data_IF_442105715223
#
_entry.id   IF_442105715223
#
_cell.length_a   1.000
_cell.length_b   1.000
_cell.length_c   1.000
_cell.angle_alpha   90.00
_cell.angle_beta   90.00
_cell.angle_gamma   90.00
#
_symmetry.space_group_name_H-M   'P 1'
#
loop_
_entity.id
_entity.type
_entity.pdbx_description
1 polymer ?
#
# COMPACT_ATOMS: atom_id res chain seq x y z
N UNK A 1 -77.04 33.84 22.80
CA UNK A 1 -76.74 32.55 21.60
C UNK A 1 -75.16 33.64 20.92
N UNK A 2 -74.47 32.33 21.35
CA UNK A 2 -72.84 32.45 20.77
C UNK A 2 -72.69 32.20 19.26
N UNK A 3 -71.86 32.25 18.26
CA UNK A 3 -70.56 32.77 19.02
C UNK A 3 -69.66 33.51 17.61
N UNK A 4 -68.85 34.03 17.69
CA UNK A 4 -68.07 34.06 16.38
C UNK A 4 -66.32 33.85 16.99
N UNK A 5 -65.70 32.30 17.47
CA UNK A 5 -64.60 32.04 17.77
C UNK A 5 -63.53 31.99 16.20
N UNK A 6 -63.02 33.60 15.30
CA UNK A 6 -62.17 33.33 14.57
C UNK A 6 -60.65 32.09 14.84
N UNK A 7 -60.83 30.90 14.71
CA UNK A 7 -60.09 30.13 14.93
C UNK A 7 -59.34 30.24 13.50
N UNK A 8 -57.84 30.60 13.91
CA UNK A 8 -56.90 31.22 13.45
C UNK A 8 -56.29 29.91 12.58
N UNK A 9 -56.47 29.04 12.35
CA UNK A 9 -56.08 27.72 11.77
C UNK A 9 -55.11 27.52 10.51
N UNK A 10 -54.41 28.84 10.56
CA UNK A 10 -53.72 28.82 8.64
C UNK A 10 -52.59 28.73 8.59
N UNK A 11 -51.58 29.31 10.54
CA UNK A 11 -50.52 29.54 10.03
C UNK A 11 -49.27 28.12 10.61
N UNK A 12 -50.15 26.95 11.02
CA UNK A 12 -49.32 25.68 11.33
C UNK A 12 -48.52 24.93 10.63
N UNK A 13 -48.94 24.88 9.29
CA UNK A 13 -48.62 23.94 8.42
C UNK A 13 -47.52 24.44 7.76
N UNK A 14 -47.46 25.58 7.37
CA UNK A 14 -46.49 26.11 6.19
C UNK A 14 -44.96 25.95 7.46
N UNK A 15 -45.08 26.28 8.63
CA UNK A 15 -43.92 26.11 8.86
C UNK A 15 -43.30 24.31 9.91
N UNK A 16 -44.34 24.03 9.30
CA UNK A 16 -44.32 22.27 10.01
C UNK A 16 -43.52 21.37 8.59
N UNK A 17 -44.07 21.97 7.19
CA UNK A 17 -43.07 21.81 6.03
C UNK A 17 -41.89 22.11 5.77
N UNK A 18 -41.49 23.53 6.76
CA UNK A 18 -40.03 24.16 6.33
C UNK A 18 -39.26 23.28 7.27
N UNK A 19 -39.63 23.14 8.31
CA UNK A 19 -38.89 22.17 9.37
C UNK A 19 -38.51 21.11 9.05
N UNK A 20 -39.25 20.26 8.56
CA UNK A 20 -39.58 18.89 7.85
C UNK A 20 -38.22 19.14 6.39
N UNK A 21 -38.44 19.96 5.64
CA UNK A 21 -37.52 20.15 4.47
C UNK A 21 -35.95 20.38 5.05
N UNK A 22 -36.38 21.10 5.72
CA UNK A 22 -34.87 21.36 6.78
C UNK A 22 -34.06 20.21 7.40
N UNK A 23 -34.63 19.64 7.97
CA UNK A 23 -34.26 18.20 9.21
C UNK A 23 -34.14 17.47 7.23
N UNK A 24 -34.89 17.27 6.96
CA UNK A 24 -34.43 16.01 5.48
C UNK A 24 -32.98 16.24 5.17
N UNK A 25 -33.12 17.89 4.37
CA UNK A 25 -31.39 18.39 3.41
C UNK A 25 -30.30 18.45 4.77
N UNK A 26 -30.59 18.98 5.65
CA UNK A 26 -29.37 18.57 7.15
C UNK A 26 -29.09 17.40 7.10
N UNK A 27 -30.13 15.88 7.08
CA UNK A 27 -29.69 14.71 7.47
C UNK A 27 -29.11 14.46 5.85
N UNK A 28 -29.57 14.72 4.71
CA UNK A 28 -28.60 14.26 3.78
C UNK A 28 -27.29 15.39 3.36
N UNK A 29 -26.94 16.08 3.85
CA UNK A 29 -25.47 17.05 4.34
C UNK A 29 -24.84 15.79 5.09
N UNK A 30 -25.72 15.86 5.95
CA UNK A 30 -24.62 14.65 7.16
C UNK A 30 -24.34 13.67 6.16
N UNK A 31 -25.49 12.92 5.78
CA UNK A 31 -24.81 11.20 4.85
C UNK A 31 -23.78 11.42 4.26
N UNK A 32 -24.02 12.64 2.99
CA UNK A 32 -22.78 13.63 2.30
C UNK A 32 -21.42 13.21 3.06
N UNK A 33 -21.26 14.03 3.74
CA UNK A 33 -19.84 14.37 4.44
C UNK A 33 -19.02 13.46 5.29
N UNK A 34 -20.13 12.18 5.61
CA UNK A 34 -19.98 11.31 6.16
C UNK A 34 -19.19 10.25 4.81
N UNK A 35 -19.98 10.09 3.96
CA UNK A 35 -19.24 9.56 2.75
C UNK A 35 -18.47 10.11 2.04
N UNK A 36 -17.95 11.21 1.66
CA UNK A 36 -17.09 12.17 1.21
C UNK A 36 -15.53 11.18 2.22
N UNK A 37 -15.69 11.48 3.87
CA UNK A 37 -14.86 11.12 4.87
C UNK A 37 -14.70 9.65 4.21
N UNK A 38 -15.48 8.70 4.07
CA UNK A 38 -15.19 7.70 3.82
C UNK A 38 -14.41 7.15 2.50
N UNK A 39 -14.94 8.32 1.45
CA UNK A 39 -14.33 8.26 0.52
C UNK A 39 -12.47 8.41 0.63
N UNK A 40 -12.36 9.27 1.33
CA UNK A 40 -10.73 10.19 1.02
C UNK A 40 -9.93 8.63 2.29
N UNK A 41 -10.91 8.22 2.96
CA UNK A 41 -10.03 7.64 3.94
C UNK A 41 -9.37 6.08 2.92
N UNK A 42 -10.27 5.57 1.69
CA UNK A 42 -10.32 4.68 0.96
C UNK A 42 -9.37 4.80 0.13
N UNK A 43 -9.46 5.88 -0.45
CA UNK A 43 -8.17 6.80 -1.03
C UNK A 43 -6.76 6.89 -0.78
N UNK A 44 -6.51 6.97 0.06
CA UNK A 44 -5.51 7.11 1.30
C UNK A 44 -4.88 5.74 1.24
N UNK A 45 -6.10 4.52 1.83
CA UNK A 45 -5.43 3.14 1.73
C UNK A 45 -5.18 2.91 0.24
N UNK A 46 -5.55 3.29 -0.46
CA UNK A 46 -5.00 2.70 -2.03
C UNK A 46 -3.81 3.51 -2.12
N UNK A 47 -3.69 4.37 -2.23
CA UNK A 47 -2.36 5.11 -2.12
C UNK A 47 -1.07 4.59 -1.61
N UNK A 48 -1.38 4.22 -0.11
CA UNK A 48 -0.83 3.61 0.61
C UNK A 48 -0.11 2.17 0.21
N UNK A 49 -0.78 1.22 0.01
CA UNK A 49 -0.92 -0.22 -0.85
C UNK A 49 -0.54 -0.12 -2.07
N UNK A 50 -0.38 0.89 -2.86
CA UNK A 50 -0.24 1.04 -3.95
C UNK A 50 1.54 1.41 -4.54
N UNK A 51 2.21 2.53 -3.42
CA UNK A 51 3.23 3.60 -2.91
C UNK A 51 4.00 1.83 -2.39
N UNK A 52 3.31 1.38 -0.81
CA UNK A 52 4.14 0.18 -0.95
C UNK A 52 4.75 -1.18 -2.17
N UNK A 53 3.88 -1.67 -2.52
CA UNK A 53 4.34 -2.45 -3.27
C UNK A 53 4.92 -1.92 -4.51
N UNK A 54 5.22 -0.84 -5.02
CA UNK A 54 6.17 -0.08 -6.02
C UNK A 54 7.36 -0.27 -5.24
N UNK A 55 7.27 0.15 -4.39
CA UNK A 55 8.79 0.57 -3.62
C UNK A 55 9.27 -1.06 -3.49
N UNK A 56 8.67 -1.81 -2.86
CA UNK A 56 8.91 -3.52 -2.80
C UNK A 56 9.24 -4.15 -4.17
N UNK A 57 8.58 -4.09 -4.90
CA UNK A 57 8.87 -4.42 -6.28
C UNK A 57 10.22 -3.84 -6.93
N UNK A 58 10.25 -2.56 -6.64
CA UNK A 58 11.13 -1.74 -7.25
C UNK A 58 13.17 -2.16 -6.57
N UNK A 59 12.46 -2.49 -4.88
CA UNK A 59 14.16 -3.07 -4.82
C UNK A 59 13.92 -4.47 -4.95
N UNK A 60 13.02 -5.22 -5.00
CA UNK A 60 13.18 -7.01 -5.81
C UNK A 60 14.27 -6.50 -7.46
N UNK A 61 13.74 -5.65 -8.15
CA UNK A 61 14.42 -5.09 -9.23
C UNK A 61 15.75 -5.06 -9.09
N UNK A 62 15.96 -4.42 -8.05
CA UNK A 62 17.66 -3.92 -7.72
C UNK A 62 18.35 -5.22 -7.61
N UNK A 63 17.69 -5.87 -6.46
CA UNK A 63 18.13 -7.39 -6.13
C UNK A 63 19.16 -8.15 -6.99
N UNK A 64 19.03 -7.79 -8.38
CA UNK A 64 19.72 -8.81 -9.44
C UNK A 64 21.19 -9.01 -9.32
N UNK A 65 21.97 -7.85 -9.16
CA UNK A 65 23.40 -7.62 -9.50
C UNK A 65 24.26 -7.93 -8.18
N UNK A 66 23.35 -7.68 -6.69
CA UNK A 66 23.82 -8.62 -5.06
C UNK A 66 23.69 -9.80 -5.11
N UNK A 67 22.56 -10.19 -6.03
CA UNK A 67 22.07 -11.91 -5.85
C UNK A 67 23.42 -12.69 -6.60
N UNK A 68 23.55 -11.65 -7.52
CA UNK A 68 24.30 -12.79 -8.67
C UNK A 68 25.55 -12.77 -8.34
N UNK A 69 26.16 -11.98 -7.29
CA UNK A 69 27.34 -11.64 -6.69
C UNK A 69 27.47 -12.65 -5.54
N UNK A 70 26.38 -12.69 -4.88
CA UNK A 70 26.10 -13.74 -3.95
C UNK A 70 26.42 -15.34 -4.46
N UNK A 71 25.72 -15.22 -5.87
CA UNK A 71 25.92 -16.93 -6.19
C UNK A 71 27.43 -17.09 -6.08
N UNK A 72 28.63 -16.49 -6.90
CA UNK A 72 29.55 -16.61 -6.89
C UNK A 72 30.65 -16.73 -5.98
N UNK A 73 30.39 -16.61 -4.87
CA UNK A 73 30.82 -16.24 -3.43
C UNK A 73 30.23 -17.27 -2.68
N UNK A 74 29.13 -18.26 -2.85
CA UNK A 74 28.53 -19.27 -2.39
C UNK A 74 27.99 -18.20 -0.99
N UNK A 75 27.83 -17.23 -0.77
CA UNK A 75 27.10 -16.19 0.01
C UNK A 75 25.76 -15.67 0.50
N UNK A 76 24.49 -16.52 -0.18
CA UNK A 76 23.18 -16.36 -0.62
C UNK A 76 22.41 -15.83 0.77
N UNK A 77 22.93 -16.81 1.77
CA UNK A 77 22.60 -16.38 3.11
C UNK A 77 22.71 -14.83 3.70
N UNK A 78 24.18 -14.53 3.42
CA UNK A 78 24.70 -13.05 3.78
C UNK A 78 23.89 -12.00 3.08
N UNK A 79 23.54 -12.14 1.62
CA UNK A 79 23.00 -11.38 0.87
C UNK A 79 21.70 -11.45 1.52
N UNK A 80 21.27 -12.41 2.19
CA UNK A 80 19.47 -12.21 2.83
C UNK A 80 19.85 -11.67 3.80
N UNK A 81 20.76 -11.89 4.87
CA UNK A 81 20.92 -11.05 6.04
C UNK A 81 21.16 -9.23 5.64
N UNK A 82 21.64 -8.69 4.56
CA UNK A 82 22.13 -7.36 4.06
C UNK A 82 21.23 -6.43 4.14
N UNK A 83 21.40 -5.25 4.71
CA UNK A 83 20.40 -4.12 4.80
C UNK A 83 20.47 -3.58 2.83
N UNK A 84 19.58 -2.88 2.62
CA UNK A 84 19.11 -2.99 1.25
C UNK A 84 18.59 -1.18 1.44
N UNK A 85 18.96 -0.53 0.21
CA UNK A 85 18.64 1.06 -0.08
C UNK A 85 16.99 0.88 -0.52
N UNK A 86 16.12 1.65 0.20
CA UNK A 86 14.93 1.67 0.25
C UNK A 86 14.10 2.39 -1.13
N UNK A 87 13.80 1.91 -1.77
CA UNK A 87 13.09 2.34 -2.85
C UNK A 87 12.26 3.58 -2.94
N UNK A 88 11.99 4.73 -2.30
CA UNK A 88 11.11 5.64 -1.96
C UNK A 88 10.43 6.40 -2.64
N UNK A 89 11.55 6.66 -3.99
CA UNK A 89 11.41 7.43 -5.08
C UNK A 89 9.88 6.78 -6.36
N UNK A 90 9.99 5.06 -6.12
CA UNK A 90 8.80 4.45 -6.43
C UNK A 90 7.44 4.66 -5.73
N UNK A 91 7.86 4.75 -4.37
CA UNK A 91 6.37 4.96 -3.73
C UNK A 91 5.86 6.60 -3.92
N UNK A 92 6.89 7.16 -3.87
CA UNK A 92 6.16 8.84 -4.76
C UNK A 92 5.23 8.75 -5.49
N UNK A 93 6.31 8.12 -6.58
CA UNK A 93 5.50 8.28 -7.76
C UNK A 93 3.83 7.84 -7.82
N UNK A 94 3.76 6.63 -7.43
CA UNK A 94 2.43 6.07 -7.18
C UNK A 94 1.80 6.74 -5.70
N UNK A 95 2.31 7.60 -4.75
CA UNK A 95 1.41 7.96 -3.68
C UNK A 95 0.51 9.53 -4.86
N UNK A 96 1.62 10.02 -5.68
CA UNK A 96 1.01 11.38 -6.57
C UNK A 96 0.20 10.92 -7.49
N UNK A 97 0.32 10.02 -8.05
CA UNK A 97 -0.70 9.43 -9.06
C UNK A 97 -1.97 9.11 -8.77
N UNK A 98 -2.44 8.95 -6.71
CA UNK A 98 -3.17 8.80 -6.23
C UNK A 98 -3.72 10.05 -5.42
N UNK A 99 -3.57 10.94 -5.66
CA UNK A 99 -3.92 12.27 -4.59
C UNK A 99 -2.94 11.99 -3.14
N UNK A 100 -2.25 11.83 -3.08
CA UNK A 100 -1.32 11.19 -1.87
C UNK A 100 0.28 12.42 -1.98
N UNK A 101 0.30 12.50 -0.46
CA UNK A 101 2.04 12.95 -0.27
C UNK A 101 2.19 11.53 0.75
N UNK A 102 3.82 11.14 0.54
CA UNK A 102 4.23 10.24 1.16
C UNK A 102 4.71 11.16 2.18
N UNK A 103 4.60 10.97 3.74
CA UNK A 103 4.85 11.19 4.52
C UNK A 103 6.25 10.58 5.04
N UNK A 104 6.66 9.36 5.21
CA UNK A 104 7.56 8.50 5.61
C UNK A 104 7.56 7.06 4.56
N UNK A 105 9.20 6.47 4.24
CA UNK A 105 8.80 5.45 3.63
C UNK A 105 10.50 4.84 4.33
N UNK A 106 10.00 3.72 4.31
CA UNK A 106 11.44 3.04 4.87
C UNK A 106 11.35 1.27 4.64
N UNK A 107 12.54 0.67 4.97
CA UNK A 107 12.81 -0.13 5.05
C UNK A 107 12.50 -1.22 6.38
N UNK A 108 12.14 -2.18 6.17
CA UNK A 108 12.38 -2.93 7.65
C UNK A 108 13.28 -4.00 7.28
N UNK A 109 14.15 -4.72 7.72
CA UNK A 109 14.98 -5.99 7.45
C UNK A 109 14.50 -7.40 8.35
N UNK A 110 14.61 -8.31 7.39
CA UNK A 110 13.99 -9.59 7.87
C UNK A 110 14.99 -10.91 7.17
N UNK A 111 15.21 -11.78 7.88
CA UNK A 111 16.19 -12.73 7.70
C UNK A 111 15.99 -13.33 6.21
N UNK A 112 14.79 -13.17 5.62
CA UNK A 112 14.23 -13.82 4.43
C UNK A 112 13.11 -13.14 4.33
N UNK A 113 12.71 -11.99 4.85
CA UNK A 113 11.61 -11.27 4.92
C UNK A 113 11.79 -9.84 5.25
N UNK A 114 12.43 -9.63 3.63
CA UNK A 114 12.35 -7.75 3.68
C UNK A 114 11.11 -7.16 3.74
N UNK A 115 10.93 -6.12 3.66
CA UNK A 115 9.28 -5.25 4.16
C UNK A 115 9.82 -3.47 3.38
N UNK A 116 8.96 -3.16 2.89
CA UNK A 116 8.90 -1.95 2.45
C UNK A 116 7.64 -0.74 3.39
N UNK A 117 7.45 -0.33 4.39
CA UNK A 117 6.36 0.47 5.40
C UNK A 117 6.56 2.03 4.13
N UNK A 118 5.43 2.45 3.95
CA UNK A 118 5.32 3.71 3.20
C UNK A 118 3.74 4.20 4.55
N UNK A 119 4.05 5.22 4.51
CA UNK A 119 2.94 6.30 4.94
C UNK A 119 2.56 7.36 4.04
N UNK A 120 1.53 7.55 4.06
CA UNK A 120 0.89 9.12 2.90
C UNK A 120 0.09 9.14 3.92
N UNK A 121 -0.23 10.82 3.22
CA UNK A 121 -1.11 11.32 3.20
C UNK A 121 -1.96 11.76 2.65
N UNK A 122 -3.17 11.71 1.96
CA UNK A 122 -4.11 12.38 1.17
C UNK A 122 -4.11 13.78 0.90
N UNK A 123 -4.18 13.98 -0.23
CA UNK A 123 -4.29 16.05 -0.65
C UNK A 123 -5.60 16.26 -0.37
N UNK A 124 -6.76 15.51 -0.39
CA UNK A 124 -7.96 16.05 -0.15
C UNK A 124 -8.43 16.28 1.03
N UNK A 125 -9.11 17.13 1.45
CA UNK A 125 -9.78 17.42 3.04
C UNK A 125 -11.10 17.17 2.84
N UNK A 126 -11.73 16.53 4.16
CA UNK A 126 -13.18 16.37 4.28
C UNK A 126 -13.93 17.65 4.81
N UNK A 127 -13.81 19.06 5.24
CA UNK A 127 -13.87 19.94 5.19
C UNK A 127 -15.92 20.14 4.57
N UNK A 128 -16.49 19.91 5.99
CA UNK A 128 -17.67 19.49 5.75
C UNK A 128 -18.73 21.19 7.09
N UNK A 129 -19.78 21.75 6.19
CA UNK A 129 -19.58 22.96 7.25
C UNK A 129 -21.22 21.71 8.60
N UNK A 130 -21.55 20.75 7.90
CA UNK A 130 -22.49 20.05 9.57
C UNK A 130 -21.66 18.80 10.26
N UNK A 131 -20.25 18.68 9.82
CA UNK A 131 -19.03 17.77 10.54
C UNK A 131 -18.51 18.63 11.47
N UNK A 132 -18.33 18.84 12.90
CA UNK A 132 -17.60 19.57 13.73
C UNK A 132 -15.81 19.40 13.67
N UNK A 133 -15.16 19.79 13.34
CA UNK A 133 -13.92 19.30 13.81
C UNK A 133 -13.47 19.39 11.96
N UNK A 134 -14.05 18.70 10.95
CA UNK A 134 -13.94 18.49 10.00
C UNK A 134 -12.70 19.53 8.97
N UNK A 135 -13.02 20.20 9.06
CA UNK A 135 -11.97 21.67 8.70
C UNK A 135 -10.42 21.12 8.51
N UNK A 136 -9.60 21.09 7.64
CA UNK A 136 -8.33 21.11 7.16
C UNK A 136 -8.21 19.72 7.08
N UNK A 137 -9.31 18.57 7.59
CA UNK A 137 -8.93 17.27 7.75
C UNK A 137 -8.76 16.16 6.47
N UNK A 138 -7.08 16.04 6.72
CA UNK A 138 -6.96 14.78 5.70
C UNK A 138 -6.92 13.70 5.71
N UNK A 139 -7.32 12.68 4.62
CA UNK A 139 -6.84 11.50 5.48
C UNK A 139 -5.44 10.96 5.32
N UNK A 140 -5.29 9.84 6.32
CA UNK A 140 -3.42 9.78 6.69
C UNK A 140 -3.71 8.15 6.65
N UNK A 141 -2.91 7.52 5.68
CA UNK A 141 -2.61 5.79 5.58
C UNK A 141 -1.26 5.36 6.01
N UNK A 142 -1.09 3.74 5.93
CA UNK A 142 0.05 3.45 6.12
C UNK A 142 -0.22 1.96 5.75
N UNK A 143 1.26 1.20 4.43
CA UNK A 143 0.98 0.13 4.29
C UNK A 143 2.34 -0.49 4.18
N UNK A 144 2.48 -1.75 4.33
CA UNK A 144 3.75 -2.26 4.40
C UNK A 144 3.23 -3.58 3.55
N UNK A 145 4.53 -3.76 2.55
CA UNK A 145 4.45 -5.06 1.59
C UNK A 145 6.06 -5.42 1.93
N UNK A 146 5.86 -6.90 1.80
CA UNK A 146 7.18 -7.86 1.93
C UNK A 146 7.21 -8.32 1.04
N UNK A 147 8.45 -8.45 0.74
CA UNK A 147 9.35 -9.18 -0.33
C UNK A 147 9.96 -10.37 0.70
N UNK A 148 9.67 -11.39 0.35
CA UNK A 148 9.94 -12.68 0.75
C UNK A 148 10.84 -13.61 0.09
N UNK A 149 11.88 -14.13 0.39
CA UNK A 149 12.73 -15.13 0.00
C UNK A 149 12.38 -16.81 0.13
N UNK A 150 10.97 -16.73 -0.08
CA UNK A 150 10.56 -18.30 0.51
C UNK A 150 11.02 -19.58 -0.34
N UNK A 151 12.37 -19.49 -0.84
CA UNK A 151 13.13 -20.59 -1.50
C UNK A 151 13.94 -21.15 -0.79
N UNK A 152 13.87 -22.54 -1.12
CA UNK A 152 15.56 -23.60 -0.87
C UNK A 152 16.08 -23.48 -2.13
N UNK A 153 17.64 -23.57 -1.55
CA UNK A 153 18.59 -24.21 -2.74
C UNK A 153 19.79 -25.22 -2.34
N UNK A 154 19.75 -25.70 -3.87
CA UNK A 154 21.04 -26.84 -3.33
C UNK A 154 22.17 -26.24 -4.61
N UNK A 155 23.44 -25.90 -4.05
CA UNK A 155 24.78 -25.59 -4.95
C UNK A 155 25.09 -27.14 -5.86
N UNK A 156 25.77 -26.75 -6.49
CA UNK A 156 26.62 -28.08 -7.60
C UNK A 156 27.33 -27.67 -8.20
N UNK A 157 28.60 -27.87 -8.16
CA UNK A 157 30.10 -27.78 -8.23
C UNK A 157 30.18 -28.86 -9.08
N UNK A 158 30.57 -28.51 -10.50
CA UNK A 158 30.82 -29.61 -11.41
C UNK A 158 32.63 -29.66 -11.54
N UNK A 159 33.18 -28.97 -11.09
CA UNK A 159 34.60 -29.34 -11.23
C UNK A 159 35.54 -29.67 -10.02
N UNK A 160 34.62 -29.79 -8.79
CA UNK A 160 34.89 -29.63 -7.29
C UNK A 160 36.33 -28.50 -6.83
N UNK A 161 36.10 -27.25 -7.58
CA UNK A 161 36.58 -26.38 -7.26
C UNK A 161 36.40 -25.35 -6.14
N UNK A 162 35.21 -25.45 -5.62
CA UNK A 162 35.07 -25.12 -3.79
C UNK A 162 33.90 -23.84 -4.64
N UNK A 163 33.61 -23.66 -5.68
CA UNK A 163 32.74 -22.79 -6.34
C UNK A 163 31.54 -23.48 -7.28
N UNK A 164 30.33 -22.88 -6.78
CA UNK A 164 29.02 -24.16 -7.56
C UNK A 164 28.74 -23.14 -8.62
N UNK A 165 28.89 -23.76 -9.37
CA UNK A 165 28.67 -23.87 -10.98
C UNK A 165 26.79 -23.85 -11.44
N UNK A 166 26.41 -24.44 -10.26
CA UNK A 166 24.54 -24.29 -10.52
C UNK A 166 24.04 -23.90 -8.92
N UNK A 167 22.89 -23.16 -9.21
CA UNK A 167 22.20 -23.51 -8.05
C UNK A 167 20.64 -23.88 -8.59
N UNK A 168 20.15 -24.65 -7.99
CA UNK A 168 18.48 -25.19 -7.81
C UNK A 168 18.09 -24.73 -6.77
N UNK A 169 17.27 -23.80 -7.29
CA UNK A 169 15.90 -22.84 -6.46
C UNK A 169 14.58 -23.86 -6.67
N UNK A 170 14.00 -23.93 -5.51
CA UNK A 170 12.76 -24.70 -5.23
C UNK A 170 12.30 -23.68 -4.21
N UNK A 171 11.36 -22.74 -4.86
CA UNK A 171 10.09 -22.16 -4.29
C UNK A 171 8.89 -21.82 -4.53
N UNK A 172 8.16 -21.49 -3.71
CA UNK A 172 6.88 -21.39 -3.55
C UNK A 172 5.95 -21.37 -5.12
N UNK A 173 6.49 -20.46 -5.65
CA UNK A 173 6.40 -19.67 -6.88
C UNK A 173 6.89 -20.73 -8.00
N UNK A 174 7.59 -21.77 -7.75
CA UNK A 174 8.32 -22.54 -9.08
C UNK A 174 9.97 -23.35 -8.35
N UNK A 175 10.51 -23.56 -9.77
CA UNK A 175 11.62 -24.05 -9.78
C UNK A 175 12.21 -23.21 -10.32
N UNK A 176 13.60 -22.98 -10.33
CA UNK A 176 14.63 -22.41 -11.30
C UNK A 176 15.90 -22.93 -11.08
N UNK A 177 16.40 -23.12 -12.07
CA UNK A 177 18.28 -23.34 -11.92
C UNK A 177 18.35 -21.86 -12.88
N UNK A 178 19.35 -21.62 -12.20
CA UNK A 178 20.50 -20.25 -12.17
C UNK A 178 22.15 -20.40 -12.29
N UNK A 179 22.94 -20.44 -13.38
CA UNK A 179 24.07 -20.98 -13.71
C UNK A 179 24.76 -19.55 -13.47
N UNK A 180 25.60 -18.58 -12.69
CA UNK A 180 26.07 -17.35 -12.15
C UNK A 180 26.82 -16.65 -13.23
N UNK A 181 27.33 -17.83 -14.18
CA UNK A 181 27.90 -17.45 -15.54
C UNK A 181 27.09 -17.18 -16.88
N UNK A 182 26.25 -17.85 -16.76
CA UNK A 182 24.98 -17.27 -17.57
C UNK A 182 23.35 -17.46 -16.97
N UNK A 183 22.94 -16.03 -15.89
CA UNK A 183 21.49 -16.26 -15.45
C UNK A 183 20.44 -16.29 -16.33
N UNK A 184 19.93 -16.72 -15.53
CA UNK A 184 18.70 -16.45 -16.71
C UNK A 184 17.81 -14.88 -16.34
N UNK A 185 17.34 -14.43 -17.58
CA UNK A 185 16.36 -13.26 -17.29
C UNK A 185 16.21 -12.92 -16.35
N UNK A 186 16.93 -11.84 -15.15
CA UNK A 186 15.86 -11.44 -13.57
C UNK A 186 14.52 -11.05 -14.11
N UNK A 187 14.12 -10.16 -14.62
CA UNK A 187 12.42 -10.28 -14.77
C UNK A 187 11.48 -11.11 -14.44
N UNK A 188 12.29 -12.38 -14.69
CA UNK A 188 11.08 -13.82 -14.90
C UNK A 188 11.73 -14.60 -13.11
N UNK A 189 13.18 -14.41 -13.17
CA UNK A 189 13.58 -15.42 -12.10
C UNK A 189 13.32 -14.39 -10.71
N UNK A 190 13.01 -13.70 -10.73
CA UNK A 190 13.15 -12.41 -9.30
C UNK A 190 11.58 -12.70 -8.65
N UNK A 191 10.33 -12.84 -9.70
CA UNK A 191 9.16 -13.45 -9.52
C UNK A 191 8.95 -14.75 -9.29
N UNK A 192 9.96 -15.88 -9.28
CA UNK A 192 10.14 -17.22 -8.68
C UNK A 192 10.95 -16.94 -6.94
N UNK A 193 12.00 -16.44 -7.21
CA UNK A 193 12.56 -16.05 -5.75
C UNK A 193 11.84 -15.27 -4.98
N UNK A 194 11.59 -13.95 -5.23
CA UNK A 194 10.69 -12.90 -4.41
C UNK A 194 9.61 -12.62 -4.44
N UNK A 195 8.97 -13.37 -3.43
CA UNK A 195 7.18 -13.17 -3.62
C UNK A 195 7.39 -11.46 -2.83
N UNK A 196 5.92 -11.20 -3.29
CA UNK A 196 5.65 -8.93 -3.06
C UNK A 196 4.26 -9.60 -2.85
N UNK A 197 4.05 -9.30 -1.10
CA UNK A 197 2.75 -9.06 -1.47
C UNK A 197 2.62 -8.06 0.15
N UNK A 198 0.84 -7.51 0.48
CA UNK A 198 0.60 -6.53 1.70
C UNK A 198 0.50 -7.46 2.63
N UNK A 199 1.32 -7.15 3.82
CA UNK A 199 0.76 -7.62 4.93
C UNK A 199 -0.79 -7.28 6.12
N UNK A 200 -0.72 -5.79 6.11
CA UNK A 200 -1.64 -5.39 6.37
C UNK A 200 -3.05 -4.97 5.52
N UNK A 201 -3.75 -6.11 5.43
CA UNK A 201 -5.19 -5.93 4.94
C UNK A 201 -6.44 -5.70 6.30
#
# INVERSE_FOLDING_TARGET
>A
MTPNRNRRDLGQAFPIYIVMVAGLLFLALAFFAVGKASALRNGAQGAADASALAAAQTVREEFEAPFIAALWTNSIDEFLNTPFAPACGAAQGLASANDATVEDCYPGFGRDRDSMTVKVRGTDSVDSPVLPGSNGTQATARATAVIDFGCTWVPVDLNDDGVPDIYYFTCPNGAVEIRPSSPPPWATVSKILFDVHLVDR
#
